data_IF_647424540887
#
_entry.id   IF_647424540887
#
_cell.length_a   1.000
_cell.length_b   1.000
_cell.length_c   1.000
_cell.angle_alpha   90.00
_cell.angle_beta   90.00
_cell.angle_gamma   90.00
#
_symmetry.space_group_name_H-M   'P 1'
#
loop_
_entity.id
_entity.type
_entity.pdbx_description
1 polymer ?
#
# COMPACT_ATOMS: atom_id res chain seq x y z
N UNK A 1 -15.32 -25.68 24.39
CA UNK A 1 -16.10 -24.73 23.01
C UNK A 1 -15.22 -23.21 22.86
N UNK A 2 -13.41 -23.31 24.26
CA UNK A 2 -12.75 -22.89 24.07
C UNK A 2 -11.98 -22.35 22.63
N UNK A 3 -11.36 -23.83 22.47
CA UNK A 3 -10.07 -24.51 21.07
C UNK A 3 -10.45 -23.77 20.04
N UNK A 4 -11.53 -24.37 19.34
CA UNK A 4 -12.53 -23.82 17.91
C UNK A 4 -12.50 -22.15 17.63
N UNK A 5 -13.25 -21.41 18.82
CA UNK A 5 -13.01 -20.61 18.52
C UNK A 5 -11.21 -19.15 18.42
N UNK A 6 -10.11 -19.99 19.32
CA UNK A 6 -8.63 -19.36 19.03
C UNK A 6 -8.05 -19.27 17.50
N UNK A 7 -8.74 -20.76 17.22
CA UNK A 7 -8.08 -21.10 15.98
C UNK A 7 -8.67 -20.52 14.72
N UNK A 8 -10.02 -20.24 14.53
CA UNK A 8 -10.78 -19.77 13.60
C UNK A 8 -9.98 -18.07 13.52
N UNK A 9 -9.65 -17.24 14.57
CA UNK A 9 -10.25 -15.85 14.71
C UNK A 9 -8.89 -15.89 13.48
N UNK A 10 -7.51 -16.35 13.77
CA UNK A 10 -6.48 -15.69 12.50
C UNK A 10 -7.08 -15.91 11.21
N UNK A 11 -7.33 -16.89 10.71
CA UNK A 11 -7.87 -17.53 9.58
C UNK A 11 -9.12 -16.26 9.19
N UNK A 12 -10.07 -15.72 9.87
CA UNK A 12 -10.90 -15.09 9.56
C UNK A 12 -10.39 -13.27 9.51
N UNK A 13 -9.28 -13.17 9.93
CA UNK A 13 -8.55 -12.13 10.03
C UNK A 13 -8.05 -11.86 8.56
N UNK A 14 -7.35 -12.83 8.29
CA UNK A 14 -6.56 -13.27 7.05
C UNK A 14 -7.57 -13.37 5.96
N UNK A 15 -8.46 -13.69 6.11
CA UNK A 15 -9.80 -13.40 5.14
C UNK A 15 -10.37 -12.07 4.63
N UNK A 16 -11.01 -11.51 6.01
CA UNK A 16 -11.12 -10.28 6.01
C UNK A 16 -10.43 -9.17 5.23
N UNK A 17 -8.89 -9.20 5.52
CA UNK A 17 -7.80 -7.93 4.78
C UNK A 17 -8.11 -8.79 3.06
N UNK A 18 -7.63 -9.94 2.78
CA UNK A 18 -7.80 -10.08 1.15
C UNK A 18 -8.96 -9.76 0.93
N UNK A 19 -10.15 -9.70 1.10
CA UNK A 19 -11.38 -9.54 0.52
C UNK A 19 -11.44 -7.81 0.74
N UNK A 20 -10.84 -7.42 2.07
CA UNK A 20 -10.55 -5.95 1.57
C UNK A 20 -9.53 -5.44 0.14
N UNK A 21 -8.96 -6.22 0.38
CA UNK A 21 -7.40 -5.36 -1.07
C UNK A 21 -8.12 -6.05 -2.26
N UNK A 22 -9.03 -7.35 -2.41
CA UNK A 22 -10.04 -7.57 -3.20
C UNK A 22 -10.89 -6.44 -3.49
N UNK A 23 -11.38 -5.83 -2.68
CA UNK A 23 -12.57 -4.85 -3.10
C UNK A 23 -12.03 -3.44 -3.35
N UNK A 24 -11.09 -2.76 -3.37
CA UNK A 24 -9.78 -2.27 -3.41
C UNK A 24 -9.45 -1.72 -4.82
N UNK A 25 -8.95 -3.19 -5.31
CA UNK A 25 -9.17 -3.97 -6.18
C UNK A 25 -10.04 -3.50 -7.26
N UNK A 26 -11.08 -3.79 -6.75
CA UNK A 26 -12.50 -4.19 -7.98
C UNK A 26 -12.93 -2.47 -7.94
N UNK A 27 -12.75 -1.70 -6.85
CA UNK A 27 -13.24 -0.20 -6.69
C UNK A 27 -12.55 0.95 -7.57
N UNK A 28 -10.94 0.62 -7.30
CA UNK A 28 -9.87 1.50 -7.80
C UNK A 28 -8.90 0.62 -8.34
N UNK A 29 -9.12 0.25 -9.96
CA UNK A 29 -8.89 -0.40 -11.19
C UNK A 29 -7.03 0.15 -10.99
N UNK A 30 -6.54 0.73 -10.71
CA UNK A 30 -5.59 2.14 -10.57
C UNK A 30 -4.81 1.25 -9.29
N UNK A 31 -5.09 0.66 -8.45
CA UNK A 31 -4.90 0.21 -7.33
C UNK A 31 -4.45 -1.33 -7.37
N UNK A 32 -4.79 -2.12 -8.11
CA UNK A 32 -4.71 -3.41 -8.59
C UNK A 32 -3.89 -3.70 -8.71
N UNK A 33 -2.22 -3.21 -8.65
CA UNK A 33 -1.36 -3.86 -8.43
C UNK A 33 -0.71 -3.95 -7.17
N UNK A 34 -0.90 -2.73 -6.38
CA UNK A 34 -0.72 -2.42 -4.88
C UNK A 34 -1.44 -3.39 -4.01
N UNK A 35 -2.60 -3.02 -4.41
CA UNK A 35 -3.56 -4.67 -3.62
C UNK A 35 -3.49 -6.03 -3.71
N UNK A 36 -3.31 -6.08 -5.32
CA UNK A 36 -3.01 -7.92 -5.42
C UNK A 36 -1.82 -8.51 -6.12
N UNK A 37 -0.75 -7.38 -6.40
CA UNK A 37 -0.04 -7.73 -7.12
C UNK A 37 1.28 -7.86 -6.48
N UNK A 38 2.67 -7.89 -6.91
CA UNK A 38 3.60 -8.42 -6.42
C UNK A 38 4.83 -7.55 -7.19
N UNK A 39 5.83 -7.51 -6.34
CA UNK A 39 7.00 -6.82 -7.02
C UNK A 39 6.28 -4.83 -7.16
N UNK A 40 7.48 -4.64 -7.79
CA UNK A 40 7.65 -3.06 -8.31
C UNK A 40 6.98 -2.72 -9.43
N UNK A 41 5.73 -2.19 -9.93
CA UNK A 41 5.07 -1.64 -10.78
C UNK A 41 5.21 0.02 -11.05
N UNK A 42 5.76 0.71 -11.99
CA UNK A 42 5.17 1.95 -12.54
C UNK A 42 3.94 2.02 -12.94
N UNK A 43 2.45 2.47 -12.92
CA UNK A 43 1.59 2.16 -13.88
C UNK A 43 1.82 3.37 -14.91
N UNK A 44 1.40 2.74 -15.92
CA UNK A 44 1.02 3.64 -17.69
C UNK A 44 0.12 4.70 -17.33
N UNK A 45 0.48 5.40 -18.12
CA UNK A 45 -0.50 7.34 -17.84
C UNK A 45 -0.08 8.31 -16.24
N UNK A 46 -0.98 8.87 -16.42
CA UNK A 46 -0.51 10.62 -15.59
C UNK A 46 -1.62 10.45 -14.27
N UNK A 47 -1.77 11.30 -13.54
CA UNK A 47 -2.67 11.44 -12.06
C UNK A 47 -2.32 13.05 -11.88
N UNK A 48 -3.34 13.61 -11.88
CA UNK A 48 -3.55 15.07 -10.83
C UNK A 48 -3.35 14.47 -9.80
N UNK A 49 -2.78 15.52 -8.54
CA UNK A 49 -2.93 15.35 -7.44
C UNK A 49 -3.86 15.27 -6.24
N UNK A 50 -5.11 15.90 -6.98
CA UNK A 50 -6.24 15.18 -6.66
C UNK A 50 -6.44 13.79 -6.71
N UNK A 51 -6.30 13.64 -7.98
CA UNK A 51 -7.09 12.22 -7.92
C UNK A 51 -5.23 11.17 -7.16
N UNK A 52 -4.62 11.39 -6.89
CA UNK A 52 -3.58 10.72 -6.20
C UNK A 52 -3.92 10.78 -4.93
N UNK A 53 -4.84 12.09 -4.01
CA UNK A 53 -5.05 12.26 -2.75
C UNK A 53 -6.65 11.31 -2.34
N UNK A 54 -7.08 11.43 -3.47
CA UNK A 54 -8.56 10.26 -2.90
C UNK A 54 -8.08 8.91 -2.73
N UNK A 55 -6.96 8.03 -4.17
CA UNK A 55 -6.57 7.19 -4.25
C UNK A 55 -6.05 6.93 -2.78
N UNK A 56 -5.13 7.80 -1.94
CA UNK A 56 -4.82 7.61 -0.99
C UNK A 56 -5.73 7.35 -0.11
N UNK A 57 -6.59 8.20 -0.06
CA UNK A 57 -7.57 7.66 1.44
C UNK A 57 -8.35 6.70 1.33
N UNK A 58 -8.72 5.93 0.07
CA UNK A 58 -9.35 4.69 -0.59
C UNK A 58 -8.30 3.62 0.21
N UNK A 59 -6.73 3.98 0.09
CA UNK A 59 -5.94 3.14 0.10
C UNK A 59 -5.56 2.47 1.45
N UNK A 60 -5.87 3.75 1.91
CA UNK A 60 -5.08 3.78 3.68
C UNK A 60 -6.38 3.15 4.71
N UNK A 61 -7.47 3.72 4.25
CA UNK A 61 -8.66 3.61 4.97
C UNK A 61 -8.82 4.64 6.33
N UNK A 62 -9.87 3.89 7.07
CA UNK A 62 -10.19 4.75 8.55
C UNK A 62 -8.59 4.71 9.46
N UNK A 63 -8.35 5.91 10.51
CA UNK A 63 -7.65 5.57 11.18
C UNK A 63 -5.89 5.52 11.31
N UNK A 64 -5.72 6.11 9.79
CA UNK A 64 -4.24 6.24 9.12
C UNK A 64 -3.69 6.73 9.81
N UNK A 65 -2.16 6.25 10.15
CA UNK A 65 -1.49 7.27 11.05
C UNK A 65 -0.05 8.25 10.18
N UNK A 66 -0.68 9.12 10.26
CA UNK A 66 0.18 10.47 9.45
C UNK A 66 1.90 9.98 10.01
N UNK A 67 2.41 9.91 9.09
CA UNK A 67 4.26 9.68 8.67
C UNK A 67 4.85 11.14 8.51
N UNK A 68 6.16 11.13 9.05
CA UNK A 68 6.94 12.34 8.79
C UNK A 68 6.96 12.83 7.82
N UNK A 69 7.23 12.12 6.66
CA UNK A 69 7.03 12.24 5.10
C UNK A 69 6.12 12.85 4.47
N UNK A 70 4.89 13.06 5.18
CA UNK A 70 3.51 13.34 4.75
C UNK A 70 2.69 12.19 4.37
N UNK A 71 3.13 10.91 4.16
CA UNK A 71 2.38 10.07 3.93
C UNK A 71 1.36 9.48 4.82
N UNK A 72 0.90 8.74 4.50
CA UNK A 72 0.19 7.59 5.43
C UNK A 72 0.31 5.84 5.90
N UNK A 73 0.20 5.84 6.87
CA UNK A 73 0.17 3.81 6.94
C UNK A 73 -1.29 3.56 7.80
N UNK A 74 -1.82 2.79 6.85
CA UNK A 74 -2.89 1.99 7.54
C UNK A 74 -2.76 1.94 9.12
N UNK A 75 -3.99 1.90 9.82
CA UNK A 75 -4.14 1.02 11.03
C UNK A 75 -3.82 0.10 11.34
N UNK A 76 -3.70 -1.05 10.29
CA UNK A 76 -3.53 -2.36 10.36
C UNK A 76 -1.78 -2.55 10.32
N UNK A 77 -1.31 -1.31 9.61
CA UNK A 77 0.45 -1.28 9.77
C UNK A 77 0.46 -2.24 8.05
N UNK A 78 -0.22 -2.76 7.66
CA UNK A 78 -0.42 -3.43 6.16
C UNK A 78 -0.24 -2.52 4.83
N UNK A 79 -0.95 -1.44 5.00
CA UNK A 79 -0.78 -0.34 3.44
C UNK A 79 -0.18 1.02 3.47
N UNK A 80 0.83 1.25 2.82
CA UNK A 80 1.08 2.61 2.79
C UNK A 80 1.04 3.33 1.87
N UNK A 81 1.04 4.83 2.09
CA UNK A 81 0.99 5.97 0.29
C UNK A 81 2.50 7.02 0.89
N UNK A 82 3.15 6.88 -0.11
CA UNK A 82 4.09 8.12 0.11
C UNK A 82 3.47 9.04 -0.68
N UNK A 83 3.19 10.64 -0.78
CA UNK A 83 2.81 11.43 -1.50
C UNK A 83 3.65 11.73 -2.69
N UNK A 84 3.36 12.69 -3.67
CA UNK A 84 4.23 12.53 -5.22
C UNK A 84 5.64 13.60 -4.18
N UNK A 85 6.30 12.68 -5.02
CA UNK A 85 7.81 13.44 -4.86
C UNK A 85 8.67 13.35 -6.35
N UNK A 86 9.26 14.41 -6.24
CA UNK A 86 10.62 14.39 -7.32
C UNK A 86 10.83 13.42 -7.10
N UNK A 87 11.29 13.19 -8.46
CA UNK A 87 12.16 11.86 -8.86
C UNK A 87 13.19 11.85 -9.75
N UNK A 88 14.20 13.22 -9.30
CA UNK A 88 15.15 13.37 -10.16
C UNK A 88 16.28 12.03 -10.88
N UNK A 89 16.36 12.50 -11.94
CA UNK A 89 17.00 11.40 -12.73
C UNK A 89 16.09 9.46 -13.26
N UNK A 90 14.82 9.11 -12.65
CA UNK A 90 13.80 8.20 -12.98
C UNK A 90 13.68 8.03 -14.17
N UNK A 91 14.14 7.24 -14.97
CA UNK A 91 13.78 6.75 -16.32
C UNK A 91 12.55 5.85 -16.17
N UNK A 92 11.97 5.39 -14.63
CA UNK A 92 10.51 4.99 -14.75
C UNK A 92 9.79 6.34 -14.20
N UNK A 93 10.19 7.70 -14.24
CA UNK A 93 9.38 8.44 -14.23
C UNK A 93 9.09 9.41 -15.23
N UNK A 94 7.55 9.12 -16.11
CA UNK A 94 7.80 10.12 -17.26
C UNK A 94 7.49 11.38 -16.95
N UNK A 95 6.96 11.63 -15.90
CA UNK A 95 6.79 13.21 -15.91
C UNK A 95 7.74 13.46 -14.60
N UNK A 96 8.51 12.80 -14.01
CA UNK A 96 9.60 12.90 -13.08
C UNK A 96 8.65 13.25 -11.74
N UNK A 97 7.55 12.95 -11.67
CA UNK A 97 7.35 12.98 -10.13
C UNK A 97 6.24 11.65 -9.66
N UNK A 98 6.19 11.26 -9.17
CA UNK A 98 5.37 9.77 -8.48
C UNK A 98 5.07 9.97 -7.12
N UNK A 99 3.56 9.59 -6.69
CA UNK A 99 3.48 8.86 -5.65
C UNK A 99 3.68 7.36 -6.08
N UNK A 100 3.77 6.59 -4.21
CA UNK A 100 3.55 5.50 -3.88
C UNK A 100 2.28 4.92 -3.11
N UNK A 101 1.94 3.53 -3.42
CA UNK A 101 0.91 2.70 -2.95
C UNK A 101 1.77 1.58 -2.63
N UNK A 102 2.02 1.38 -1.23
CA UNK A 102 2.80 0.18 -1.28
C UNK A 102 2.17 -0.89 -0.07
N UNK A 103 2.01 -2.44 -0.11
CA UNK A 103 1.96 -3.44 0.72
C UNK A 103 2.72 -4.25 1.44
N UNK A 104 2.97 -4.18 2.52
CA UNK A 104 3.76 -5.06 3.44
C UNK A 104 3.49 -5.78 4.37
N UNK A 105 4.30 -6.87 4.55
CA UNK A 105 4.21 -8.07 5.88
C UNK A 105 5.36 -7.23 6.93
N UNK A 106 5.70 -7.57 7.84
CA UNK A 106 6.24 -7.81 9.05
C UNK A 106 6.92 -9.37 8.89
N UNK A 107 7.77 -8.84 8.45
CA UNK A 107 9.03 -10.38 8.90
C UNK A 107 10.13 -10.64 10.00
N UNK A 108 10.48 -11.18 11.12
CA UNK A 108 10.99 -11.64 11.78
C UNK A 108 12.52 -11.71 11.11
N UNK A 109 13.48 -10.71 11.31
CA UNK A 109 14.75 -10.70 11.14
C UNK A 109 15.50 -10.82 11.84
N UNK A 110 16.18 -12.86 11.90
CA UNK A 110 17.44 -13.08 12.80
C UNK A 110 18.38 -12.22 13.35
N UNK A 111 19.14 -11.55 12.11
CA UNK A 111 19.97 -10.77 12.11
C UNK A 111 19.96 -9.55 12.97
N UNK A 112 18.89 -8.82 12.90
CA UNK A 112 18.38 -7.80 13.80
C UNK A 112 17.81 -7.88 15.01
N UNK A 113 17.27 -8.91 15.01
CA UNK A 113 16.68 -9.55 16.27
C UNK A 113 15.16 -8.58 16.36
N UNK A 114 14.61 -8.01 15.22
CA UNK A 114 13.51 -7.37 15.44
C UNK A 114 12.36 -7.82 14.14
N UNK A 115 11.38 -7.61 14.48
CA UNK A 115 10.47 -7.79 13.39
C UNK A 115 10.77 -6.40 12.04
N UNK A 116 10.90 -6.44 11.01
CA UNK A 116 11.17 -5.54 9.69
C UNK A 116 10.07 -5.48 8.60
N UNK A 117 9.69 -4.36 8.30
CA UNK A 117 8.89 -4.48 6.96
C UNK A 117 9.18 -5.08 5.86
N UNK A 118 8.44 -5.60 4.76
CA UNK A 118 8.70 -6.32 3.76
C UNK A 118 7.80 -5.54 2.73
N UNK A 119 8.25 -4.97 2.12
CA UNK A 119 7.60 -5.24 0.48
C UNK A 119 7.16 -6.15 0.02
N UNK A 120 6.01 -6.20 -0.10
CA UNK A 120 4.98 -6.88 -1.12
C UNK A 120 4.14 -6.74 -2.37
N UNK A 121 3.85 -5.44 -2.79
CA UNK A 121 3.85 -4.65 -3.76
C UNK A 121 4.44 -3.42 -3.47
N UNK A 122 4.52 -2.58 -4.54
CA UNK A 122 4.91 -1.52 -4.75
C UNK A 122 5.01 -0.93 -5.87
N UNK A 123 3.53 0.10 -5.98
CA UNK A 123 3.18 0.67 -7.11
C UNK A 123 3.43 2.14 -7.26
N UNK A 124 3.63 2.67 -8.66
CA UNK A 124 4.55 3.90 -8.48
C UNK A 124 3.20 4.52 -9.57
N UNK A 125 2.47 5.81 -9.38
CA UNK A 125 1.38 6.59 -10.43
C UNK A 125 2.35 7.35 -10.57
N UNK A 126 2.65 7.89 -11.69
CA UNK A 126 2.95 9.12 -12.19
C UNK A 126 2.24 10.36 -11.95
N UNK A 127 2.93 11.42 -11.71
CA UNK A 127 1.37 12.57 -11.15
C UNK A 127 2.24 13.98 -12.14
N UNK A 128 0.88 14.70 -12.81
CA UNK A 128 1.37 16.11 -13.24
C UNK A 128 0.89 16.93 -12.66
N UNK A 129 1.56 17.89 -12.41
CA UNK A 129 0.97 18.95 -11.92
C UNK A 129 0.31 20.08 -12.60
#
# INVERSE_FOLDING_TARGET
MKAENVALYPKLKEQLIQENLSNIAKQRPELTHAAIGEGNLTEKGTFTRAEIEKLAKEWIGEGAILNTDGGFTSADGSRKYRPPQLKNHSKYAPTGIQANFERIHQVYDQNKRRYVEKSESNLHLNVQE
#
